data_IF_082654339168
#
_entry.id   IF_082654339168
#
_cell.length_a   1.000
_cell.length_b   1.000
_cell.length_c   1.000
_cell.angle_alpha   90.00
_cell.angle_beta   90.00
_cell.angle_gamma   90.00
#
_symmetry.space_group_name_H-M   'P 1'
#
loop_
_entity.id
_entity.type
_entity.pdbx_description
1 polymer ?
#
# COMPACT_ATOMS: atom_id res chain seq x y z
N UNK A 1 -14.97 8.59 9.54
CA UNK A 1 -13.72 8.32 10.02
C UNK A 1 -13.81 7.56 11.56
N UNK A 2 -14.92 6.99 12.24
CA UNK A 2 -15.19 6.11 12.62
C UNK A 2 -14.12 4.61 12.44
N UNK A 3 -14.72 4.19 11.10
CA UNK A 3 -14.06 2.88 10.87
C UNK A 3 -12.95 2.76 10.79
N UNK A 4 -12.13 3.25 10.69
CA UNK A 4 -10.59 3.87 10.34
C UNK A 4 -9.86 2.99 11.78
N UNK A 5 -10.42 3.43 12.63
CA UNK A 5 -9.86 3.18 13.97
C UNK A 5 -10.22 1.80 14.74
N UNK A 6 -11.83 1.81 14.76
CA UNK A 6 -12.24 0.71 15.00
C UNK A 6 -11.94 -0.66 14.36
N UNK A 7 -11.59 -0.21 13.36
CA UNK A 7 -11.25 -2.39 12.43
C UNK A 7 -9.94 -2.37 12.48
N UNK A 8 -9.40 -2.90 13.49
CA UNK A 8 -7.82 -2.95 13.63
C UNK A 8 -7.35 -4.18 12.74
N UNK A 9 -8.04 -5.13 12.05
CA UNK A 9 -7.38 -6.34 11.30
C UNK A 9 -8.41 -5.56 9.83
N UNK A 10 -9.33 -4.60 9.33
CA UNK A 10 -9.84 -4.90 8.50
C UNK A 10 -11.44 -5.35 8.86
N UNK A 11 -12.36 -5.06 7.78
CA UNK A 11 -13.47 -5.83 7.94
C UNK A 11 -14.91 -4.74 6.57
N UNK A 12 -15.81 -5.29 6.99
CA UNK A 12 -16.96 -5.02 5.85
C UNK A 12 -17.60 -3.40 6.85
N UNK A 13 -17.20 -2.41 5.79
CA UNK A 13 -17.25 -1.00 6.00
C UNK A 13 -19.32 -0.95 5.68
N UNK A 14 -19.54 -1.48 4.59
CA UNK A 14 -21.11 -1.69 4.14
C UNK A 14 -21.20 -2.87 3.74
N UNK A 15 -22.52 -3.26 3.29
CA UNK A 15 -22.68 -4.15 2.19
C UNK A 15 -21.69 -4.20 0.97
N UNK A 16 -21.47 -5.10 0.39
CA UNK A 16 -20.49 -5.64 -0.08
C UNK A 16 -18.93 -3.98 -0.89
N UNK A 17 -18.71 -3.43 0.58
CA UNK A 17 -17.56 -2.53 0.89
C UNK A 17 -16.71 -3.47 1.68
N UNK A 18 -15.21 -3.86 1.23
CA UNK A 18 -14.88 -4.32 2.38
C UNK A 18 -13.16 -3.05 2.61
N UNK A 19 -13.13 -3.18 3.85
CA UNK A 19 -11.94 -2.28 4.03
C UNK A 19 -10.68 -3.08 4.44
N UNK A 20 -9.29 -2.95 3.47
CA UNK A 20 -8.10 -3.45 4.26
C UNK A 20 -7.67 -2.92 5.29
N UNK A 21 -8.09 -1.81 6.07
CA UNK A 21 -7.05 -1.44 6.77
C UNK A 21 -6.09 -0.62 6.14
N UNK A 22 -4.72 -0.23 7.88
CA UNK A 22 -3.34 0.05 6.91
C UNK A 22 -2.98 -0.53 5.96
N UNK A 23 -3.23 -1.98 6.61
CA UNK A 23 -2.44 -3.31 5.49
C UNK A 23 -3.08 -4.12 5.10
N UNK A 24 -2.96 -4.83 3.93
CA UNK A 24 -3.92 -6.05 4.54
C UNK A 24 -4.21 -6.97 3.77
N UNK A 25 -4.14 -8.43 3.67
CA UNK A 25 -3.78 -9.34 1.90
C UNK A 25 -5.53 -10.42 2.84
N UNK A 26 -6.28 -10.49 1.72
CA UNK A 26 -7.28 -11.49 1.44
C UNK A 26 -7.44 -12.20 0.36
N UNK A 27 -8.03 -13.19 0.19
CA UNK A 27 -8.57 -13.89 -0.37
C UNK A 27 -9.66 -13.82 -1.50
N UNK A 28 -10.05 -13.84 -2.69
CA UNK A 28 -11.09 -13.97 -3.40
C UNK A 28 -11.20 -14.44 -4.77
N UNK A 29 -11.56 -15.37 -4.75
CA UNK A 29 -11.65 -17.05 -5.30
C UNK A 29 -10.52 -17.13 -5.51
N UNK A 30 -9.73 -17.32 -6.61
CA UNK A 30 -8.45 -17.79 -6.42
C UNK A 30 -7.18 -16.87 -6.30
N UNK A 31 -7.51 -15.60 -6.12
CA UNK A 31 -6.58 -14.65 -6.17
C UNK A 31 -6.34 -13.95 -4.67
N UNK A 32 -4.87 -13.69 -4.55
CA UNK A 32 -4.58 -12.74 -3.39
C UNK A 32 -4.56 -11.79 -3.50
N UNK A 33 -5.42 -10.84 -2.95
CA UNK A 33 -5.52 -8.78 -3.14
C UNK A 33 -4.72 -8.29 -1.65
N UNK A 34 -3.69 -7.77 -2.25
CA UNK A 34 -2.83 -7.24 -0.78
C UNK A 34 -3.14 -6.13 -1.24
N UNK A 35 -2.57 -4.86 0.19
CA UNK A 35 -2.71 -3.23 -0.18
C UNK A 35 -1.96 -2.97 1.11
N UNK A 36 -1.77 -1.68 0.89
CA UNK A 36 -0.89 -0.80 1.67
C UNK A 36 -2.00 1.04 1.45
N UNK A 37 -2.45 1.12 3.16
CA UNK A 37 -3.79 2.38 2.63
C UNK A 37 -2.62 3.50 3.47
N UNK A 38 -2.98 5.03 2.72
CA UNK A 38 -2.49 5.99 3.51
C UNK A 38 -1.05 6.99 2.53
N UNK A 39 -0.79 7.84 2.91
CA UNK A 39 0.09 8.54 2.56
C UNK A 39 2.10 8.40 3.07
N UNK A 40 2.77 8.15 2.53
CA UNK A 40 4.03 8.52 3.23
C UNK A 40 4.48 9.45 3.57
N UNK A 41 4.36 9.87 4.78
CA UNK A 41 5.45 11.32 5.94
C UNK A 41 6.69 10.54 6.36
N UNK A 42 7.84 11.03 6.00
CA UNK A 42 8.76 10.46 6.69
C UNK A 42 9.08 10.66 8.10
N UNK A 43 8.18 11.97 8.60
CA UNK A 43 8.22 12.25 9.99
C UNK A 43 7.35 11.36 10.95
N UNK A 44 6.44 10.94 10.25
CA UNK A 44 5.54 9.65 10.85
C UNK A 44 5.88 8.37 10.97
N UNK A 45 6.30 7.63 9.64
CA UNK A 45 6.85 6.84 9.47
C UNK A 45 7.23 5.68 10.23
N UNK A 46 8.16 6.26 11.68
CA UNK A 46 8.46 5.41 12.66
C UNK A 46 7.65 5.40 13.95
N UNK A 47 6.65 6.20 13.77
CA UNK A 47 5.78 6.17 15.25
C UNK A 47 4.74 5.07 14.85
N UNK A 48 4.08 5.08 16.02
CA UNK A 48 3.03 4.08 16.16
C UNK A 48 1.16 4.51 15.60
N UNK A 49 0.51 3.88 15.88
CA UNK A 49 -0.66 4.16 15.41
C UNK A 49 -1.73 4.59 17.02
N UNK A 50 -1.28 5.83 16.98
CA UNK A 50 -1.84 6.46 18.32
C UNK A 50 -2.72 7.67 18.39
N UNK A 51 -3.44 7.52 16.81
CA UNK A 51 -4.71 8.64 16.70
C UNK A 51 -6.18 7.92 17.28
N UNK A 52 -6.15 8.43 18.16
CA UNK A 52 -8.07 8.22 18.87
C UNK A 52 -9.21 9.09 18.53
N UNK A 53 -10.07 8.99 18.28
CA UNK A 53 -11.31 10.12 18.15
C UNK A 53 -11.29 10.91 19.98
N UNK A 54 -11.52 11.84 19.93
CA UNK A 54 -12.05 13.26 18.74
C UNK A 54 -10.45 13.26 18.61
N UNK A 55 -10.37 13.77 16.94
CA UNK A 55 -9.14 14.21 16.62
C UNK A 55 -9.21 15.65 16.62
N UNK A 56 -7.53 15.96 16.78
CA UNK A 56 -7.26 17.67 16.08
C UNK A 56 -6.78 17.52 15.38
N UNK A 57 -6.53 18.89 14.59
CA UNK A 57 -6.20 19.31 13.40
C UNK A 57 -4.80 18.31 12.94
N UNK A 58 -3.84 17.29 13.58
CA UNK A 58 -2.68 17.10 13.45
C UNK A 58 -2.76 15.59 13.12
N UNK A 59 -3.89 15.10 14.27
CA UNK A 59 -4.05 13.61 14.20
C UNK A 59 -4.99 13.23 13.26
N UNK A 60 -5.90 13.86 12.47
CA UNK A 60 -6.86 14.01 11.74
C UNK A 60 -6.00 13.82 10.31
N UNK A 61 -4.86 14.34 10.02
CA UNK A 61 -3.83 14.12 9.25
C UNK A 61 -3.05 13.25 9.30
N UNK A 62 -2.07 12.81 10.22
CA UNK A 62 -1.34 11.39 10.92
C UNK A 62 -1.99 10.29 10.96
N UNK A 63 -3.13 10.42 10.89
CA UNK A 63 -4.37 9.00 10.79
C UNK A 63 -3.66 7.96 10.02
N UNK A 64 -4.00 8.91 8.38
CA UNK A 64 -3.79 7.96 7.23
C UNK A 64 -2.50 8.09 6.72
N UNK A 65 -1.09 8.36 7.52
CA UNK A 65 0.25 8.24 7.28
C UNK A 65 0.43 7.14 7.33
N UNK A 66 1.26 6.13 6.83
CA UNK A 66 1.97 5.20 6.09
C UNK A 66 2.98 4.84 7.45
N UNK A 67 2.55 3.84 8.42
CA UNK A 67 3.41 3.58 9.20
C UNK A 67 4.19 2.01 9.28
N UNK A 68 5.68 2.04 9.49
CA UNK A 68 6.53 0.98 9.26
C UNK A 68 6.11 -0.50 9.94
N UNK A 69 5.26 -0.50 10.96
CA UNK A 69 4.87 -1.91 11.43
C UNK A 69 3.95 -2.27 10.22
N UNK A 70 2.95 -1.71 9.50
CA UNK A 70 2.28 -2.35 8.48
C UNK A 70 3.41 -2.39 7.23
N UNK A 71 4.16 -1.52 6.80
CA UNK A 71 5.10 -2.36 5.69
C UNK A 71 5.42 -3.60 6.11
N UNK A 72 6.19 -3.56 7.31
CA UNK A 72 6.85 -4.46 7.43
C UNK A 72 6.32 -6.31 7.70
N UNK A 73 4.92 -5.87 8.38
CA UNK A 73 3.86 -7.28 7.95
C UNK A 73 3.91 -7.54 6.32
N UNK A 74 3.56 -6.88 5.75
CA UNK A 74 3.30 -7.02 4.68
C UNK A 74 4.71 -7.92 3.62
N UNK A 75 6.09 -7.18 3.94
CA UNK A 75 7.60 -7.79 3.76
C UNK A 75 7.51 -9.15 4.48
N UNK A 76 6.35 -9.42 4.86
CA UNK A 76 6.69 -10.98 5.72
C UNK A 76 6.13 -11.85 4.28
N UNK A 77 4.89 -11.58 3.68
CA UNK A 77 4.54 -12.24 3.08
C UNK A 77 5.62 -12.67 1.69
N UNK A 78 5.23 -14.32 1.63
CA UNK A 78 5.89 -14.95 1.26
C UNK A 78 5.34 -15.78 -0.55
N UNK A 79 4.04 -15.93 -0.14
CA UNK A 79 3.33 -16.81 -1.38
C UNK A 79 2.77 -14.96 -2.06
N UNK A 80 2.38 -15.66 -3.73
CA UNK A 80 2.80 -14.70 -4.68
C UNK A 80 0.81 -13.55 -4.68
N UNK A 81 1.20 -12.14 -4.67
CA UNK A 81 0.10 -11.44 -4.27
C UNK A 81 -0.28 -11.13 -5.88
N UNK A 82 -1.53 -11.16 -6.13
CA UNK A 82 -2.25 -11.42 -7.87
C UNK A 82 -1.96 -9.69 -8.00
N UNK A 83 -2.69 -9.22 -7.07
CA UNK A 83 -3.28 -7.45 -6.89
C UNK A 83 -2.86 -6.73 -5.73
N UNK A 84 -2.07 -5.76 -5.83
CA UNK A 84 -1.72 -5.25 -4.71
C UNK A 84 -2.27 -3.66 -5.04
N UNK A 85 -2.69 -2.92 -3.76
CA UNK A 85 -3.46 -1.96 -3.89
C UNK A 85 -2.75 -0.79 -2.89
N UNK A 86 -2.29 0.43 -3.58
CA UNK A 86 -1.47 1.28 -2.76
C UNK A 86 -2.49 2.90 -2.52
N UNK A 87 -2.24 3.94 -1.99
CA UNK A 87 -2.99 5.01 -2.18
C UNK A 87 -1.67 5.87 -3.11
N UNK A 88 -0.79 5.76 -2.54
CA UNK A 88 0.42 6.78 -3.14
C UNK A 88 1.09 5.64 -4.64
N UNK A 89 1.99 6.50 -5.41
CA UNK A 89 2.90 5.90 -6.33
C UNK A 89 3.75 5.32 -5.62
N UNK A 90 4.71 3.70 -5.87
CA UNK A 90 5.91 3.71 -5.72
C UNK A 90 6.67 4.62 -6.30
N UNK A 91 8.00 4.83 -5.49
CA UNK A 91 8.56 6.50 -5.99
C UNK A 91 8.96 6.13 -7.47
N UNK A 92 8.66 7.17 -8.51
CA UNK A 92 9.18 8.32 -9.64
C UNK A 92 10.31 8.94 -9.51
N UNK A 93 11.49 8.43 -10.55
CA UNK A 93 12.87 9.54 -10.34
C UNK A 93 13.41 10.06 -9.01
N UNK A 94 13.20 9.82 -7.76
CA UNK A 94 13.88 10.43 -6.77
C UNK A 94 13.37 11.69 -6.42
N UNK A 95 12.10 11.42 -6.63
CA UNK A 95 11.15 12.66 -6.12
C UNK A 95 9.63 13.13 -5.65
N UNK A 96 9.21 11.98 -6.13
CA UNK A 96 7.73 11.78 -5.78
C UNK A 96 7.65 10.62 -5.75
N UNK A 97 6.81 10.02 -4.99
CA UNK A 97 6.03 8.55 -4.13
C UNK A 97 6.42 8.59 -2.94
N UNK A 98 6.05 7.18 -2.63
CA UNK A 98 6.02 6.41 -1.36
C UNK A 98 7.48 5.57 -1.38
N UNK A 99 8.42 5.75 -0.51
CA UNK A 99 9.53 4.84 -0.72
C UNK A 99 9.37 3.32 0.05
N UNK A 100 8.21 3.26 1.22
CA UNK A 100 7.80 2.56 1.48
C UNK A 100 7.13 1.04 0.50
N UNK A 101 5.75 1.95 -0.58
CA UNK A 101 5.75 1.58 -1.92
C UNK A 101 6.58 0.83 -2.80
N UNK A 102 7.30 1.67 -3.08
CA UNK A 102 8.46 0.83 -3.37
C UNK A 102 9.06 -0.46 -3.28
N UNK A 103 9.72 -0.23 -2.12
CA UNK A 103 9.88 -1.54 -1.13
C UNK A 103 9.15 -2.79 -1.37
N UNK A 104 7.86 -2.39 -1.08
CA UNK A 104 6.68 -3.35 -1.23
C UNK A 104 6.82 -3.85 -2.91
N UNK A 105 6.64 -2.84 -3.94
CA UNK A 105 6.69 -3.58 -5.23
C UNK A 105 7.57 -4.33 -5.68
N UNK A 106 9.24 -4.00 -5.38
CA UNK A 106 10.06 -5.08 -4.94
C UNK A 106 10.38 -6.32 -4.36
N UNK A 107 9.28 -6.58 -3.21
CA UNK A 107 9.81 -7.41 -2.22
C UNK A 107 8.41 -8.19 -3.00
N UNK A 108 7.08 -8.17 -3.37
CA UNK A 108 6.23 -8.91 -3.24
C UNK A 108 5.86 -9.06 -4.53
N UNK A 109 6.12 -8.04 -5.88
CA UNK A 109 6.05 -8.39 -7.07
C UNK A 109 4.97 -8.81 -8.08
N UNK A 110 3.95 -7.83 -7.51
CA UNK A 110 2.83 -8.82 -7.52
C UNK A 110 2.31 -8.67 -9.48
N UNK A 111 1.15 -9.55 -9.95
CA UNK A 111 1.03 -9.64 -10.92
C UNK A 111 0.48 -7.72 -11.84
N UNK A 112 -0.58 -7.37 -11.04
CA UNK A 112 -0.90 -6.12 -11.04
C UNK A 112 -0.88 -4.80 -9.48
N UNK A 113 -0.67 -4.06 -10.25
CA UNK A 113 -0.14 -3.07 -8.72
C UNK A 113 -1.11 -1.38 -9.64
N UNK A 114 -2.24 -1.33 -8.24
CA UNK A 114 -3.06 -0.27 -8.62
C UNK A 114 -2.97 0.79 -7.76
N UNK A 115 -2.69 1.99 -8.22
CA UNK A 115 -2.92 3.65 -7.52
C UNK A 115 -3.68 4.70 -7.78
N UNK A 116 -3.41 5.52 -6.53
CA UNK A 116 -4.23 6.98 -7.08
C UNK A 116 -3.18 7.82 -6.87
N UNK A 117 -4.33 9.09 -5.78
CA UNK A 117 -3.00 10.22 -5.51
C UNK A 117 -2.47 11.30 -6.46
N UNK A 118 -1.81 11.03 -7.69
CA UNK A 118 -1.18 11.83 -8.74
C UNK A 118 -2.55 12.71 -9.46
N UNK A 119 -3.41 12.19 -9.41
CA UNK A 119 -4.63 12.98 -10.09
C UNK A 119 -4.22 12.63 -11.77
N UNK A 120 -3.92 11.58 -12.00
CA UNK A 120 -3.79 11.83 -13.69
C UNK A 120 -4.16 9.85 -13.78
N UNK A 121 -4.04 9.50 -15.11
CA UNK A 121 -4.02 8.38 -15.60
C UNK A 121 -2.75 7.76 -16.36
N UNK A 122 -2.08 6.60 -15.43
CA UNK A 122 -1.17 6.40 -15.72
C UNK A 122 -0.55 4.94 -15.77
N UNK A 123 -0.24 4.41 -17.06
CA UNK A 123 0.05 2.72 -16.72
C UNK A 123 1.05 2.65 -17.99
N UNK A 124 2.18 1.43 -16.57
CA UNK A 124 3.18 0.81 -17.27
C UNK A 124 3.35 -0.62 -17.43
N UNK A 125 4.86 -1.46 -17.49
CA UNK A 125 5.32 -2.38 -17.41
C UNK A 125 6.69 -2.09 -16.28
N UNK A 126 6.12 -3.01 -15.14
CA UNK A 126 7.38 -2.50 -14.13
C UNK A 126 7.88 -4.34 -14.55
N UNK A 127 9.63 -4.13 -15.18
CA UNK A 127 10.14 -5.67 -15.29
C UNK A 127 11.06 -5.43 -13.56
N UNK A 128 10.94 -6.90 -13.36
CA UNK A 128 11.57 -6.70 -11.95
C UNK A 128 12.74 -8.12 -11.78
N UNK A 129 13.67 -7.11 -12.40
CA UNK A 129 15.32 -7.90 -13.13
C UNK A 129 15.39 -8.63 -14.13
N UNK A 130 16.47 -9.00 -14.99
CA UNK A 130 16.26 -9.68 -16.53
C UNK A 130 16.36 -10.58 -16.31
N UNK A 131 15.02 -10.93 -17.06
CA UNK A 131 13.96 -11.87 -17.29
C UNK A 131 12.88 -12.14 -16.13
N UNK A 132 12.85 -11.46 -15.38
CA UNK A 132 11.77 -11.61 -14.21
C UNK A 132 10.39 -11.52 -14.11
N UNK A 133 9.50 -11.76 -13.46
CA UNK A 133 8.00 -11.42 -13.55
C UNK A 133 7.76 -9.63 -13.89
N UNK A 134 6.77 -9.39 -14.38
CA UNK A 134 6.37 -8.22 -15.48
C UNK A 134 5.26 -7.69 -13.96
N UNK A 135 5.09 -6.46 -13.62
CA UNK A 135 3.84 -6.02 -12.57
C UNK A 135 3.04 -5.19 -13.92
N UNK A 136 2.09 -5.37 -14.52
CA UNK A 136 1.34 -4.47 -14.78
C UNK A 136 0.88 -3.30 -13.71
N UNK A 137 1.45 -2.34 -13.51
CA UNK A 137 1.47 -0.88 -13.03
C UNK A 137 0.42 -0.11 -13.16
N UNK A 138 -0.94 0.51 -12.81
CA UNK A 138 -1.85 1.67 -13.36
C UNK A 138 -2.34 2.29 -12.11
N UNK A 139 -2.39 3.95 -12.66
CA UNK A 139 -2.72 4.62 -11.69
C UNK A 139 -4.23 5.29 -12.42
N UNK A 140 -4.78 5.60 -11.74
CA UNK A 140 -6.03 6.31 -11.71
C UNK A 140 -6.12 7.86 -11.44
N UNK A 141 -6.73 8.52 -11.95
CA UNK A 141 -7.08 10.10 -11.57
C UNK A 141 -8.58 9.69 -10.45
N UNK A 142 -8.78 10.94 -9.83
CA UNK A 142 -9.76 11.10 -9.09
C UNK A 142 -11.10 10.89 -9.67
N UNK A 143 -12.41 10.60 -9.23
CA UNK A 143 -13.93 10.29 -9.23
C UNK A 143 -14.09 12.01 -9.77
N UNK A 144 -13.68 12.60 -10.39
CA UNK A 144 -14.52 14.01 -10.89
C UNK A 144 -14.83 13.79 -12.24
N UNK A 145 -15.64 14.21 -12.88
CA UNK A 145 -16.19 14.17 -14.07
C UNK A 145 -15.36 15.21 -15.12
N UNK A 146 -15.16 14.43 -16.04
CA UNK A 146 -14.46 14.50 -16.89
C UNK A 146 -12.23 13.84 -16.82
N UNK A 147 -12.70 13.39 -15.92
CA UNK A 147 -11.09 12.74 -15.56
C UNK A 147 -11.19 11.22 -15.34
N UNK A 148 -9.93 10.31 -15.53
CA UNK A 148 -10.05 8.79 -16.17
C UNK A 148 -9.64 8.04 -14.66
N UNK A 149 -11.19 8.42 -13.76
CA UNK A 149 -11.11 7.51 -12.66
C UNK A 149 -11.75 6.12 -12.79
N UNK A 150 -11.56 5.76 -13.97
CA UNK A 150 -12.13 4.25 -13.88
C UNK A 150 -11.76 3.32 -14.64
N UNK A 151 -11.12 2.30 -14.47
CA UNK A 151 -10.55 1.09 -15.44
C UNK A 151 -11.09 -0.36 -15.30
N UNK A 152 -11.49 -0.70 -16.34
CA UNK A 152 -11.69 -2.15 -15.98
C UNK A 152 -11.36 -3.36 -16.56
N UNK A 153 -10.63 -3.87 -15.86
CA UNK A 153 -9.51 -4.83 -16.12
C UNK A 153 -10.34 -6.22 -15.80
N UNK A 154 -9.64 -7.29 -17.56
CA UNK A 154 -9.89 -8.29 -17.53
C UNK A 154 -8.91 -9.37 -16.62
N UNK A 155 -9.08 -10.16 -15.83
CA UNK A 155 -8.35 -11.14 -14.99
C UNK A 155 -8.61 -12.92 -15.06
N UNK A 156 -7.98 -13.79 -16.02
CA UNK A 156 -8.82 -14.86 -15.61
C UNK A 156 -8.62 -15.68 -14.33
N UNK A 157 -9.62 -16.11 -14.15
CA UNK A 157 -10.25 -16.80 -12.95
C UNK A 157 -10.55 -18.29 -12.88
N UNK A 158 -10.12 -18.93 -11.89
CA UNK A 158 -10.88 -20.67 -12.03
C UNK A 158 -12.15 -20.24 -11.32
N UNK A 159 -13.00 -21.42 -11.37
CA UNK A 159 -14.37 -21.67 -10.95
C UNK A 159 -13.93 -21.67 -9.66
N UNK A 160 -15.22 -20.45 -8.82
CA UNK A 160 -15.62 -20.53 -7.27
C UNK A 160 -16.31 -19.30 -6.91
N UNK A 161 -16.37 -19.75 -5.19
CA UNK A 161 -17.49 -18.60 -4.65
C UNK A 161 -16.74 -17.22 -4.74
N UNK A 162 -16.94 -16.25 -5.45
CA UNK A 162 -16.75 -14.75 -5.54
C UNK A 162 -17.08 -13.92 -4.30
N UNK A 163 -16.62 -14.55 -3.46
CA UNK A 163 -16.52 -13.99 -2.02
C UNK A 163 -15.09 -13.90 -1.57
N UNK A 164 -15.31 -12.65 -0.30
CA UNK A 164 -13.75 -12.21 0.53
C UNK A 164 -13.36 -12.89 1.64
N UNK A 165 -12.64 -13.55 1.21
CA UNK A 165 -12.19 -14.37 2.64
C UNK A 165 -11.17 -14.49 3.38
N UNK A 166 -10.76 -14.44 4.64
CA UNK A 166 -9.18 -14.13 5.49
C UNK A 166 -8.14 -15.48 4.27
N UNK A 167 -7.33 -14.61 4.55
CA UNK A 167 -5.86 -15.10 3.92
C UNK A 167 -4.89 -15.88 5.31
N UNK A 168 -4.67 -17.59 4.99
CA UNK A 168 -3.85 -18.05 5.87
C UNK A 168 -2.43 -17.60 6.66
N UNK A 169 -1.34 -16.96 5.29
CA UNK A 169 -0.49 -16.39 5.51
C UNK A 169 -0.69 -15.31 6.12
N UNK A 170 -1.69 -14.31 5.73
CA UNK A 170 -1.60 -12.59 6.29
C UNK A 170 -1.97 -13.11 7.78
N UNK A 171 -3.46 -13.62 8.24
CA UNK A 171 -3.60 -14.27 9.54
C UNK A 171 -2.14 -14.26 10.98
N UNK A 172 -1.52 -15.49 9.92
CA UNK A 172 -0.12 -15.74 11.19
C UNK A 172 0.84 -15.17 11.25
N UNK A 173 0.87 -13.88 10.02
CA UNK A 173 1.57 -12.73 10.12
C UNK A 173 1.05 -11.23 11.18
N UNK A 174 -0.51 -11.43 10.70
CA UNK A 174 -0.67 -10.39 12.02
C UNK A 174 -1.25 -11.05 13.48
N UNK A 175 -0.94 -12.49 13.47
CA UNK A 175 -1.06 -12.66 15.16
C UNK A 175 0.51 -13.00 15.54
N UNK A 176 1.69 -12.79 14.21
CA UNK A 176 3.09 -12.88 15.14
C UNK A 176 3.13 -11.38 15.50
N UNK A 177 2.86 -10.29 14.58
CA UNK A 177 3.07 -8.71 14.93
C UNK A 177 2.24 -8.43 16.26
N UNK A 178 1.10 -9.21 16.65
CA UNK A 178 0.07 -8.56 17.85
C UNK A 178 0.89 -8.13 18.98
N UNK A 179 1.89 -8.83 19.17
CA UNK A 179 2.64 -8.20 20.75
C UNK A 179 3.04 -7.35 20.43
N UNK A 180 3.46 -6.92 19.35
CA UNK A 180 4.45 -5.49 19.27
C UNK A 180 3.79 -4.43 18.48
N UNK A 181 2.08 -4.45 18.31
CA UNK A 181 1.18 -3.40 17.68
C UNK A 181 1.27 -1.97 18.33
N UNK A 182 1.78 -0.93 17.60
CA UNK A 182 2.46 0.05 18.39
C UNK A 182 1.15 1.29 18.61
N UNK A 183 -0.32 0.50 19.89
CA UNK A 183 -0.90 1.78 20.07
C UNK A 183 -0.20 3.61 20.74
N UNK A 184 1.17 3.20 20.43
CA UNK A 184 1.58 4.88 21.13
C UNK A 184 2.22 5.82 19.86
N UNK A 185 2.49 6.98 20.31
CA UNK A 185 3.48 7.53 19.40
C UNK A 185 5.04 6.92 19.45
N UNK A 186 4.94 5.82 20.17
CA UNK A 186 6.39 4.94 20.47
C UNK A 186 6.28 4.37 18.94
N UNK A 187 7.23 3.51 17.81
CA UNK A 187 7.29 2.84 16.85
C UNK A 187 7.12 1.51 17.90
N UNK A 188 6.97 0.26 16.91
CA UNK A 188 7.02 -1.09 17.79
C UNK A 188 8.60 -1.46 17.37
N UNK A 189 8.45 -2.42 18.37
CA UNK A 189 10.50 -3.23 18.52
C UNK A 189 10.30 -4.59 18.18
N UNK A 190 11.23 -4.29 17.38
CA UNK A 190 11.08 -5.26 16.21
C UNK A 190 12.21 -6.79 16.58
N UNK A 191 12.82 -5.99 17.31
CA UNK A 191 13.85 -7.02 17.94
C UNK A 191 13.34 -8.08 18.51
N UNK A 192 12.18 -8.81 19.08
CA UNK A 192 11.90 -10.05 18.86
C UNK A 192 11.37 -10.78 18.07
N UNK A 193 11.15 -10.10 16.51
CA UNK A 193 10.60 -10.68 15.36
C UNK A 193 11.73 -11.26 14.68
N UNK A 194 13.26 -11.16 15.22
CA UNK A 194 13.96 -11.34 14.56
C UNK A 194 14.45 -13.29 14.15
N UNK A 195 13.95 -13.93 14.79
CA UNK A 195 14.38 -15.19 15.14
C UNK A 195 14.18 -16.05 13.93
N UNK A 196 12.88 -16.12 12.98
CA UNK A 196 13.01 -17.57 12.41
C UNK A 196 12.43 -16.92 10.47
N UNK A 197 12.73 -16.02 10.13
CA UNK A 197 12.71 -15.69 8.62
C UNK A 197 13.35 -14.82 7.76
N UNK A 198 14.51 -14.40 8.15
CA UNK A 198 15.76 -13.43 7.73
C UNK A 198 16.46 -14.49 6.67
N UNK A 199 15.55 -14.99 5.68
CA UNK A 199 16.88 -15.62 4.32
C UNK A 199 16.81 -14.58 3.90
N UNK A 200 17.54 -13.07 3.73
CA UNK A 200 18.23 -12.13 2.90
C UNK A 200 18.20 -11.07 3.79
N UNK A 201 19.40 -10.58 4.12
CA UNK A 201 19.56 -9.73 4.99
C UNK A 201 19.11 -8.08 4.03
N UNK A 202 18.02 -7.84 4.49
CA UNK A 202 17.51 -6.49 3.92
C UNK A 202 18.83 -5.29 4.50
N UNK A 203 20.05 -5.08 4.21
CA UNK A 203 20.73 -3.82 4.73
C UNK A 203 19.63 -2.41 4.15
N UNK A 204 18.92 -2.02 4.99
CA UNK A 204 18.62 -0.50 4.54
C UNK A 204 20.25 0.18 4.98
N UNK A 205 20.73 0.46 4.09
CA UNK A 205 21.21 1.60 3.91
C UNK A 205 20.73 3.00 4.05
N UNK A 206 21.14 3.33 4.56
CA UNK A 206 20.61 4.37 5.18
C UNK A 206 21.22 6.00 3.75
N UNK A 207 20.33 5.78 3.06
CA UNK A 207 19.98 6.71 1.63
C UNK A 207 20.26 7.99 2.05
N UNK A 208 20.96 9.12 2.64
CA UNK A 208 21.13 10.53 3.33
C UNK A 208 19.59 11.20 2.82
N UNK A 209 19.39 11.99 3.81
CA UNK A 209 18.28 12.06 4.09
C UNK A 209 18.38 13.37 3.56
N UNK A 210 18.87 13.71 2.60
CA UNK A 210 18.27 15.12 2.07
C UNK A 210 16.45 15.66 1.70
N UNK A 211 16.73 17.33 2.37
CA UNK A 211 15.12 17.51 2.48
C UNK A 211 14.08 17.00 1.52
N UNK A 212 13.33 16.30 1.46
CA UNK A 212 12.04 16.11 0.61
C UNK A 212 11.03 17.47 0.80
N UNK A 213 11.20 18.18 -0.01
CA UNK A 213 10.42 19.47 -0.03
C UNK A 213 8.89 19.26 0.45
N UNK A 214 8.83 20.52 1.14
CA UNK A 214 7.35 20.54 2.19
C UNK A 214 6.44 20.37 0.57
N UNK A 215 5.54 19.36 0.10
CA UNK A 215 4.13 19.02 0.10
C UNK A 215 3.36 20.15 0.66
N UNK A 216 3.15 21.27 1.13
CA UNK A 216 2.14 21.63 1.61
C UNK A 216 1.00 21.67 0.84
N UNK A 217 0.05 21.43 0.87
CA UNK A 217 -1.44 20.91 0.63
C UNK A 217 -1.58 22.09 -1.00
N UNK A 218 -0.92 22.75 -1.34
CA UNK A 218 -0.91 23.49 -2.95
C UNK A 218 -1.11 22.80 -3.89
N UNK A 219 -2.08 23.21 -4.52
CA UNK A 219 -2.75 22.35 -5.64
C UNK A 219 -1.55 22.31 -6.78
N UNK A 220 -1.32 20.94 -7.36
CA UNK A 220 -0.85 20.36 -8.44
C UNK A 220 -0.20 20.88 -9.38
N UNK A 221 0.47 21.91 -10.45
CA UNK A 221 0.28 22.19 -11.53
C UNK A 221 -0.54 21.11 -12.02
N UNK A 222 -1.64 21.38 -13.13
CA UNK A 222 -1.74 20.56 -14.32
C UNK A 222 -0.63 20.27 -15.25
N UNK A 223 0.04 18.95 -15.23
CA UNK A 223 1.12 18.59 -16.01
C UNK A 223 -0.38 18.33 -17.21
N UNK A 224 0.65 19.04 -18.61
CA UNK A 224 -0.09 18.93 -20.07
C UNK A 224 0.31 17.66 -20.90
N UNK A 225 -0.82 17.34 -21.14
CA UNK A 225 -0.42 16.24 -21.93
C UNK A 225 0.35 15.83 -22.32
N UNK A 226 1.03 14.51 -21.90
CA UNK A 226 1.87 13.36 -22.48
C UNK A 226 0.88 12.52 -23.34
N UNK A 227 1.57 12.21 -25.00
CA UNK A 227 0.50 10.94 -25.35
C UNK A 227 0.30 9.98 -25.20
N UNK A 228 -0.82 9.54 -24.49
CA UNK A 228 -0.88 8.47 -24.37
C UNK A 228 -1.44 7.16 -25.64
N UNK A 229 0.00 6.09 -25.50
CA UNK A 229 -0.49 5.31 -26.22
C UNK A 229 -1.04 4.09 -25.42
N UNK A 230 -2.75 3.92 -25.80
CA UNK A 230 -4.10 2.82 -25.61
C UNK A 230 -3.44 1.90 -25.85
N UNK A 231 -2.75 1.41 -24.69
CA UNK A 231 -2.56 0.15 -24.54
C UNK A 231 -3.04 -0.53 -24.25
N UNK A 232 -4.03 -1.20 -24.06
CA UNK A 232 -5.08 -2.36 -22.90
C UNK A 232 -4.11 -3.32 -21.88
N UNK A 233 -4.13 -3.21 -21.35
CA UNK A 233 -3.54 -3.97 -20.06
C UNK A 233 -4.31 -4.79 -19.61
#
# INVERSE_FOLDING_TARGET
MKIVVERYYGGWAAPNIYFLRAAGVVRFGNFRIGGLSGIYKSFDYKLGHFERPPYDHNTIKSVYHVCEYDVRKLMQVKELIDVFLSHDWPIEEKRLGSKPAAELLEKLKPHYWFSAHLHCKFATLVQHGEGGPLTKFLVLDKCIAGCDFLQIVEIESDAGPYEIQCDEEWLAITRKFNHIFPLTYKGADFSTISYIFLGTAYVSEDIPIDDVAEDDDEELPKVDNVETETSNL
#
